data_IF_848404842648
#
_entry.id   IF_848404842648
#
_cell.length_a   1.000
_cell.length_b   1.000
_cell.length_c   1.000
_cell.angle_alpha   90.00
_cell.angle_beta   90.00
_cell.angle_gamma   90.00
#
_symmetry.space_group_name_H-M   'P 1'
#
loop_
_entity.id
_entity.type
_entity.pdbx_description
1 polymer ?
#
# COMPACT_ATOMS: atom_id res chain seq x y z
N UNK A 1 3.71 5.54 -9.56
CA UNK A 1 3.48 4.15 -8.77
C UNK A 1 4.11 4.42 -7.14
N UNK A 2 5.19 4.81 -7.19
CA UNK A 2 5.98 5.10 -5.43
C UNK A 2 5.62 5.74 -4.43
N UNK A 3 4.68 7.06 -5.07
CA UNK A 3 4.16 8.27 -4.32
C UNK A 3 3.03 7.50 -3.40
N UNK A 4 2.14 6.59 -4.45
CA UNK A 4 0.66 5.85 -3.78
C UNK A 4 1.27 5.16 -2.93
N UNK A 5 2.57 4.48 -3.37
CA UNK A 5 2.97 3.44 -2.00
C UNK A 5 3.20 3.55 -0.82
N UNK A 6 4.10 5.04 -0.96
CA UNK A 6 4.36 5.97 0.47
C UNK A 6 3.20 6.30 1.06
N UNK A 7 1.92 7.03 0.02
CA UNK A 7 0.98 7.63 0.91
C UNK A 7 -0.06 6.29 2.07
N UNK A 8 0.01 5.02 1.05
CA UNK A 8 -0.42 3.35 1.54
C UNK A 8 0.19 2.73 2.89
N UNK A 9 2.05 3.19 2.65
CA UNK A 9 2.53 3.29 4.30
C UNK A 9 2.08 4.07 5.51
N UNK A 10 1.80 4.96 4.63
CA UNK A 10 1.42 6.48 5.72
C UNK A 10 0.02 6.17 6.39
N UNK A 11 -1.38 6.12 5.59
CA UNK A 11 -2.59 5.45 6.17
C UNK A 11 -2.34 4.18 7.20
N UNK A 12 -1.30 3.30 6.81
CA UNK A 12 -1.17 2.19 7.40
C UNK A 12 -0.81 2.25 8.69
N UNK A 13 0.44 3.34 8.94
CA UNK A 13 0.90 3.92 10.20
C UNK A 13 -0.20 4.69 10.99
N UNK A 14 -1.39 5.35 10.83
CA UNK A 14 -2.46 5.72 10.61
C UNK A 14 -3.51 5.53 11.41
N UNK A 15 -3.56 3.85 11.07
CA UNK A 15 -4.23 2.79 10.81
C UNK A 15 -5.87 2.24 10.50
N UNK A 16 -5.60 3.52 9.22
CA UNK A 16 -6.32 4.27 7.89
C UNK A 16 -6.42 2.98 7.18
N UNK A 17 -6.95 1.63 7.49
CA UNK A 17 -6.29 0.32 6.78
C UNK A 17 -7.07 0.26 5.78
N UNK A 18 -8.44 1.00 4.99
CA UNK A 18 -9.14 0.46 4.11
C UNK A 18 -8.23 1.53 2.92
N UNK A 19 -8.09 2.62 3.46
CA UNK A 19 -7.21 3.15 2.55
C UNK A 19 -5.78 3.37 2.02
N UNK A 20 -5.31 2.96 3.37
CA UNK A 20 -3.86 1.93 2.75
C UNK A 20 -3.92 0.99 1.77
N UNK A 21 -4.51 0.07 1.98
CA UNK A 21 -4.99 -0.91 0.70
C UNK A 21 -5.59 -0.44 0.04
N UNK A 22 -6.00 0.44 -1.12
CA UNK A 22 -6.35 1.27 -1.83
C UNK A 22 -5.30 1.53 -2.31
N UNK A 23 -4.09 2.29 -1.60
CA UNK A 23 -3.41 2.90 -2.94
C UNK A 23 -2.35 2.33 -2.64
N UNK A 24 -2.09 1.48 -1.95
CA UNK A 24 -1.29 0.18 -2.33
C UNK A 24 -1.50 -0.85 -3.62
N UNK A 25 -2.13 -0.93 -3.60
CA UNK A 25 -2.99 -1.60 -4.89
C UNK A 25 -3.33 -0.72 -6.14
N UNK A 26 -3.22 0.23 -5.67
CA UNK A 26 -2.64 1.70 -6.74
C UNK A 26 -1.69 1.57 -7.35
N UNK A 27 -0.52 1.45 -6.74
CA UNK A 27 0.39 1.35 -6.89
C UNK A 27 1.06 0.20 -7.34
N UNK A 28 0.60 -1.10 -7.03
CA UNK A 28 0.91 -1.92 -7.47
C UNK A 28 -0.01 -2.70 -8.95
N UNK A 29 -0.53 -1.93 -9.30
CA UNK A 29 -1.34 -1.67 -10.41
C UNK A 29 -0.02 -0.57 -11.39
N UNK A 30 0.19 0.18 -11.02
CA UNK A 30 0.80 1.26 -11.76
C UNK A 30 2.11 0.33 -11.97
N UNK A 31 3.02 0.17 -11.07
CA UNK A 31 4.37 -1.21 -10.71
C UNK A 31 4.39 -2.24 -10.06
N UNK A 32 4.27 -2.96 -10.74
CA UNK A 32 3.87 -4.47 -10.06
C UNK A 32 5.56 -4.80 -9.15
N UNK A 33 7.01 -4.30 -9.67
CA UNK A 33 7.98 -4.41 -8.97
C UNK A 33 7.82 -3.75 -7.24
N UNK A 34 7.11 -2.99 -6.75
CA UNK A 34 7.15 -2.44 -5.35
C UNK A 34 6.82 -3.08 -4.17
N UNK A 35 7.91 -4.09 -4.14
CA UNK A 35 7.37 -5.24 -3.40
C UNK A 35 7.03 -4.69 -1.92
N UNK A 36 7.99 -3.13 -0.95
CA UNK A 36 7.22 -2.77 0.09
C UNK A 36 5.60 -2.21 -0.13
N UNK A 37 5.17 -2.55 -1.33
CA UNK A 37 3.98 -1.99 -1.71
C UNK A 37 3.29 -3.36 -1.52
N UNK A 38 3.37 -4.76 -1.43
CA UNK A 38 3.19 -5.84 -1.75
C UNK A 38 3.30 -6.55 0.08
N UNK A 39 4.20 -6.64 0.56
CA UNK A 39 3.81 -6.69 2.29
C UNK A 39 3.24 -5.75 2.49
N UNK A 40 2.89 -4.33 2.34
CA UNK A 40 2.13 -3.68 3.49
C UNK A 40 0.73 -4.04 3.41
N UNK A 41 0.57 -4.67 1.80
CA UNK A 41 -1.11 -5.18 1.87
C UNK A 41 -1.46 -6.69 2.39
N UNK A 42 -0.06 -7.30 2.29
CA UNK A 42 -0.12 -8.95 3.30
C UNK A 42 -0.14 -8.48 5.08
N UNK A 43 -0.04 -7.87 5.57
CA UNK A 43 0.33 -7.20 6.99
C UNK A 43 -1.24 -6.52 7.16
N UNK A 44 -2.09 -5.76 5.83
CA UNK A 44 -3.04 -5.16 6.27
C UNK A 44 -4.32 -6.25 6.32
N UNK A 45 -4.26 -7.55 5.37
CA UNK A 45 -5.04 -8.54 5.51
C UNK A 45 -5.24 -9.75 6.46
N UNK A 46 -4.17 -9.53 7.70
CA UNK A 46 -4.16 -9.99 8.64
C UNK A 46 -5.14 -9.76 9.99
#
# INVERSE_FOLDING_TARGET
AIDYANLGLCLKALGEKEQAKFYCQRALSLDPSLDFAKKALEELGR
#
